data_IF_272004970647
#
_entry.id   IF_272004970647
#
_cell.length_a   1.000
_cell.length_b   1.000
_cell.length_c   1.000
_cell.angle_alpha   90.00
_cell.angle_beta   90.00
_cell.angle_gamma   90.00
#
_symmetry.space_group_name_H-M   'P 1'
#
loop_
_entity.id
_entity.type
_entity.pdbx_description
1 polymer ?
#
# COMPACT_ATOMS: atom_id res chain seq x y z
N UNK A 1 -2.75 28.14 77.84
CA UNK A 1 -1.98 29.14 77.11
C UNK A 1 -1.32 27.63 76.25
N UNK A 2 -0.93 28.04 74.31
CA UNK A 2 -0.67 27.47 73.74
C UNK A 2 0.23 26.42 73.07
N UNK A 3 0.44 25.70 71.98
CA UNK A 3 -0.19 25.23 70.66
C UNK A 3 0.77 23.98 70.30
N UNK A 4 0.10 23.08 69.63
CA UNK A 4 0.27 23.01 68.48
C UNK A 4 0.38 21.65 67.43
N UNK A 5 -0.78 21.79 65.92
CA UNK A 5 -1.08 20.55 65.19
C UNK A 5 -0.01 19.98 64.79
N UNK A 6 -0.24 19.04 63.73
CA UNK A 6 0.20 18.31 62.67
C UNK A 6 -0.10 16.98 62.28
N UNK A 7 -0.71 17.34 61.21
CA UNK A 7 -1.49 15.97 59.93
C UNK A 7 -1.22 14.99 60.09
N UNK A 8 -2.28 13.72 59.72
CA UNK A 8 -2.22 12.80 58.89
C UNK A 8 -2.41 13.13 56.89
N UNK A 9 -2.01 12.35 56.46
CA UNK A 9 -2.57 11.12 56.25
C UNK A 9 -1.23 10.23 55.30
N UNK A 10 -1.70 9.21 55.12
CA UNK A 10 -1.65 8.03 53.98
C UNK A 10 -0.87 8.06 52.65
N UNK A 11 0.37 7.11 52.49
CA UNK A 11 0.74 7.14 51.33
C UNK A 11 0.14 5.93 50.59
N UNK A 12 -0.60 6.27 49.60
CA UNK A 12 -1.23 5.46 48.89
C UNK A 12 -0.45 5.65 47.27
N UNK A 13 0.74 4.50 47.54
CA UNK A 13 1.33 4.06 46.49
C UNK A 13 0.06 4.02 45.65
N UNK A 14 0.13 4.90 44.23
CA UNK A 14 -1.13 4.70 42.91
C UNK A 14 0.45 4.18 41.96
N UNK A 15 -0.19 2.86 42.02
CA UNK A 15 0.48 2.02 40.55
C UNK A 15 -0.29 2.68 39.23
N UNK A 16 0.56 3.37 38.33
CA UNK A 16 0.27 4.35 37.08
C UNK A 16 0.17 3.39 36.23
N UNK A 17 -0.20 2.22 35.73
CA UNK A 17 0.36 1.10 34.60
C UNK A 17 0.00 2.27 33.13
N UNK A 18 1.47 2.99 32.86
CA UNK A 18 1.32 3.48 31.48
C UNK A 18 1.19 3.02 30.62
N UNK A 19 0.07 2.51 29.71
CA UNK A 19 0.14 2.03 28.56
C UNK A 19 1.05 2.58 27.77
N UNK A 20 2.09 2.00 27.30
CA UNK A 20 2.78 2.71 26.18
C UNK A 20 2.11 2.79 25.25
N UNK A 21 1.52 3.73 24.80
CA UNK A 21 0.68 3.82 23.24
C UNK A 21 2.21 3.68 22.45
N UNK A 22 2.08 2.91 21.84
CA UNK A 22 2.79 3.04 20.25
C UNK A 22 2.76 4.13 19.23
N UNK A 23 3.38 4.59 19.22
CA UNK A 23 3.67 6.17 18.45
C UNK A 23 3.49 5.41 16.81
N UNK A 24 3.09 5.71 16.46
CA UNK A 24 2.53 5.13 14.97
C UNK A 24 3.50 6.10 14.23
N UNK A 25 4.62 4.82 13.15
CA UNK A 25 5.81 4.99 13.00
C UNK A 25 5.55 5.52 11.18
N UNK A 26 6.18 6.47 10.84
CA UNK A 26 6.28 7.11 9.72
C UNK A 26 5.97 6.08 8.82
N UNK A 27 5.57 6.09 7.31
CA UNK A 27 6.09 5.42 6.29
C UNK A 27 7.53 5.66 6.18
N UNK A 28 8.14 4.16 5.33
CA UNK A 28 9.67 4.23 5.58
C UNK A 28 9.19 5.32 3.75
N UNK A 29 10.59 6.06 4.04
CA UNK A 29 10.53 7.12 2.39
C UNK A 29 11.40 6.02 1.83
N UNK A 30 11.27 6.66 0.12
CA UNK A 30 11.48 5.77 -1.14
C UNK A 30 13.65 6.43 -1.19
N UNK A 31 13.88 7.22 -0.52
CA UNK A 31 15.42 7.36 -0.17
C UNK A 31 15.50 6.44 0.66
N UNK A 32 14.78 6.22 1.85
CA UNK A 32 15.55 4.61 2.47
C UNK A 32 15.37 3.63 2.33
N UNK A 33 14.49 3.18 1.01
CA UNK A 33 14.06 1.78 0.50
C UNK A 33 15.18 1.79 -0.46
N UNK A 34 14.91 2.73 -1.51
CA UNK A 34 15.98 2.76 -2.78
C UNK A 34 17.47 3.11 -2.85
N UNK A 35 17.47 4.17 -1.81
CA UNK A 35 18.80 4.94 -1.74
C UNK A 35 18.44 6.25 -2.64
N UNK A 36 19.22 7.52 -2.17
CA UNK A 36 18.63 9.10 -2.33
C UNK A 36 18.76 9.56 -4.11
N UNK A 37 19.43 8.66 -4.97
CA UNK A 37 19.73 9.32 -6.39
C UNK A 37 18.87 8.22 -6.83
N UNK A 38 18.05 6.86 -6.84
CA UNK A 38 16.97 6.19 -7.57
C UNK A 38 15.78 6.75 -7.18
N UNK A 39 15.47 7.34 -6.01
CA UNK A 39 14.20 8.12 -5.05
C UNK A 39 14.50 9.42 -5.59
N UNK A 40 15.19 10.15 -5.97
CA UNK A 40 15.06 11.27 -6.77
C UNK A 40 14.82 11.05 -7.93
N UNK A 41 15.27 10.31 -8.64
CA UNK A 41 14.86 9.94 -10.07
C UNK A 41 13.25 9.40 -10.37
N UNK A 42 13.00 8.65 -9.65
CA UNK A 42 11.54 8.19 -9.09
C UNK A 42 10.48 9.84 -9.46
N UNK A 43 10.54 10.05 -8.24
CA UNK A 43 10.20 11.63 -7.55
C UNK A 43 10.06 12.62 -8.88
N UNK A 44 11.39 12.79 -9.62
CA UNK A 44 11.35 13.86 -10.86
C UNK A 44 10.52 12.91 -12.09
N UNK A 45 10.24 11.64 -12.26
CA UNK A 45 9.58 10.68 -13.18
C UNK A 45 8.14 11.24 -12.99
N UNK A 46 7.80 11.23 -11.08
CA UNK A 46 6.63 11.35 -10.81
C UNK A 46 6.20 12.83 -11.12
N UNK A 47 6.97 13.74 -11.08
CA UNK A 47 6.76 15.37 -11.43
C UNK A 47 6.06 15.33 -12.33
N UNK A 48 7.14 15.07 -13.41
CA UNK A 48 6.78 14.90 -15.10
C UNK A 48 5.44 14.45 -15.40
N UNK A 49 5.14 13.59 -14.91
CA UNK A 49 3.90 12.55 -15.32
C UNK A 49 2.49 13.40 -14.60
N UNK A 50 2.29 13.77 -13.29
CA UNK A 50 1.39 14.02 -12.43
C UNK A 50 0.92 15.53 -13.18
N UNK A 51 -0.34 15.42 -13.19
CA UNK A 51 -1.12 16.68 -13.28
C UNK A 51 -1.54 17.37 -12.08
N UNK A 52 -1.63 16.78 -11.06
CA UNK A 52 -1.80 17.71 -9.89
C UNK A 52 -1.03 18.60 -9.58
N UNK A 53 -1.43 19.58 -8.97
CA UNK A 53 -0.99 21.02 -8.76
C UNK A 53 0.47 20.62 -7.52
N UNK A 54 -0.17 19.75 -6.69
CA UNK A 54 0.36 19.59 -5.17
C UNK A 54 0.95 17.88 -5.57
N UNK A 55 1.53 17.47 -5.87
CA UNK A 55 1.44 15.55 -6.24
C UNK A 55 2.65 15.44 -5.05
N UNK A 56 2.37 13.76 -4.60
CA UNK A 56 2.82 13.33 -3.67
C UNK A 56 4.19 12.96 -4.17
N UNK A 57 5.01 13.86 -5.24
CA UNK A 57 6.27 13.10 -6.02
C UNK A 57 7.42 13.95 -4.92
N UNK A 58 7.89 13.06 -4.18
CA UNK A 58 9.05 13.49 -3.01
C UNK A 58 9.89 12.31 -2.72
N UNK A 59 10.96 12.23 -2.38
CA UNK A 59 11.59 10.92 -2.08
C UNK A 59 11.38 10.64 -0.82
N UNK A 60 10.85 11.60 0.10
CA UNK A 60 10.38 12.02 1.48
C UNK A 60 10.01 10.66 1.87
N UNK A 61 8.63 11.05 0.68
CA UNK A 61 7.49 10.15 0.71
C UNK A 61 7.67 8.64 0.54
N UNK A 62 7.00 7.70 0.60
CA UNK A 62 7.20 6.40 0.23
C UNK A 62 7.56 5.91 -1.38
N UNK A 63 7.72 5.07 -1.74
CA UNK A 63 8.26 5.00 -3.22
C UNK A 63 6.89 4.05 -3.52
N UNK A 64 5.96 3.32 -2.75
CA UNK A 64 4.61 3.02 -3.40
C UNK A 64 3.68 4.24 -3.69
N UNK A 65 3.71 5.21 -2.83
CA UNK A 65 2.92 6.21 -2.98
C UNK A 65 3.32 6.84 -4.45
N UNK A 66 4.81 7.32 -4.89
CA UNK A 66 4.80 8.34 -6.05
C UNK A 66 4.90 7.05 -7.32
N UNK A 67 4.99 5.85 -7.05
CA UNK A 67 4.46 4.83 -8.25
C UNK A 67 3.22 4.65 -8.57
N UNK A 68 2.69 4.77 -7.31
CA UNK A 68 0.84 4.62 -7.65
C UNK A 68 0.40 6.33 -8.24
N UNK A 69 1.11 7.14 -7.77
CA UNK A 69 0.99 8.50 -9.19
C UNK A 69 1.37 8.36 -10.42
N UNK A 70 2.42 7.74 -10.48
CA UNK A 70 2.78 7.66 -12.11
C UNK A 70 1.83 7.00 -12.50
N UNK A 71 1.53 5.40 -11.79
CA UNK A 71 0.29 4.55 -12.22
C UNK A 71 -1.01 5.27 -12.60
N UNK A 72 -1.09 5.99 -12.07
CA UNK A 72 -2.65 6.91 -11.92
C UNK A 72 -2.55 7.79 -13.07
N UNK A 73 -1.49 8.57 -13.30
CA UNK A 73 -1.21 9.76 -14.12
C UNK A 73 -1.01 8.91 -15.87
N UNK A 74 -0.61 7.75 -15.70
CA UNK A 74 -0.42 6.78 -17.03
C UNK A 74 -1.71 6.57 -17.70
N UNK A 75 -2.38 6.15 -16.51
CA UNK A 75 -3.73 4.73 -16.58
C UNK A 75 -4.40 6.91 -17.42
N UNK A 76 -4.39 7.86 -17.12
CA UNK A 76 -5.00 9.22 -17.54
C UNK A 76 -4.84 8.94 -19.11
N UNK A 77 -3.61 8.81 -19.28
CA UNK A 77 -3.44 8.69 -20.96
C UNK A 77 -3.77 8.25 -21.31
N UNK A 78 -4.15 7.08 -20.98
CA UNK A 78 -4.58 5.25 -22.30
C UNK A 78 -3.29 4.54 -22.39
N UNK A 79 -3.27 3.85 -22.96
CA UNK A 79 -2.47 2.56 -23.58
C UNK A 79 -1.52 3.27 -24.51
N UNK A 80 -2.58 3.84 -25.46
CA UNK A 80 -1.08 4.19 -26.60
C UNK A 80 -0.46 5.26 -26.36
N UNK A 81 -0.93 6.85 -25.56
CA UNK A 81 -0.03 7.63 -25.01
C UNK A 81 0.65 7.62 -24.06
N UNK A 82 0.52 6.62 -22.99
CA UNK A 82 1.78 5.79 -22.11
C UNK A 82 2.32 5.31 -22.70
N UNK A 83 2.52 4.47 -23.94
CA UNK A 83 3.55 3.92 -24.00
C UNK A 83 4.35 5.02 -25.04
N UNK A 84 3.99 6.06 -25.36
CA UNK A 84 5.04 7.01 -25.73
C UNK A 84 6.21 7.23 -24.96
N UNK A 85 5.78 7.57 -23.60
CA UNK A 85 5.63 8.35 -22.35
C UNK A 85 6.87 7.89 -21.70
N UNK A 86 8.12 8.52 -21.56
CA UNK A 86 9.09 8.20 -20.73
C UNK A 86 8.43 7.78 -19.35
N UNK A 87 8.91 6.79 -18.35
CA UNK A 87 8.59 6.49 -16.73
C UNK A 87 7.05 5.69 -17.02
N UNK A 88 6.18 5.92 -18.49
CA UNK A 88 5.43 5.06 -17.82
C UNK A 88 5.26 3.61 -18.45
N UNK A 89 4.70 2.59 -17.37
CA UNK A 89 4.87 0.93 -18.19
C UNK A 89 4.60 0.71 -16.68
N UNK A 90 4.05 -0.49 -17.00
CA UNK A 90 3.38 -1.21 -18.02
C UNK A 90 2.45 -0.59 -18.54
N UNK A 91 1.82 -0.90 -19.60
CA UNK A 91 0.50 -0.40 -20.04
C UNK A 91 -0.35 -0.53 -19.55
N UNK A 92 -1.22 0.38 -19.47
CA UNK A 92 -2.69 0.46 -18.67
C UNK A 92 -3.61 -0.38 -18.43
N UNK A 93 -3.78 -1.45 -19.37
CA UNK A 93 -4.79 -2.20 -19.69
C UNK A 93 -4.17 -3.49 -19.89
N UNK A 94 -2.94 -3.29 -19.36
CA UNK A 94 -2.45 -5.04 -19.50
C UNK A 94 -2.48 -5.56 -18.24
N UNK A 95 -1.76 -6.96 -17.88
CA UNK A 95 -2.17 -7.80 -17.32
C UNK A 95 -0.84 -7.73 -16.39
N UNK A 96 0.46 -6.93 -17.15
CA UNK A 96 1.64 -6.37 -16.43
C UNK A 96 1.15 -5.17 -15.48
N UNK A 97 0.19 -4.34 -15.51
CA UNK A 97 -0.12 -3.27 -15.02
C UNK A 97 -1.48 -3.85 -13.71
N UNK A 98 -2.09 -5.01 -14.07
CA UNK A 98 -2.77 -5.60 -12.87
C UNK A 98 -1.63 -6.41 -12.06
N UNK A 99 -0.73 -6.91 -11.79
CA UNK A 99 0.71 -7.22 -11.30
C UNK A 99 1.43 -6.87 -10.60
N UNK A 100 1.45 -5.41 -10.90
CA UNK A 100 2.16 -3.85 -10.49
C UNK A 100 0.97 -3.55 -9.25
N UNK A 101 0.34 -3.29 -9.32
CA UNK A 101 -0.87 -3.01 -8.00
C UNK A 101 -0.32 -4.11 -7.17
N UNK A 102 -0.21 -5.68 -7.61
CA UNK A 102 0.31 -6.54 -6.37
C UNK A 102 1.51 -5.94 -5.71
N UNK A 103 2.26 -5.79 -6.49
CA UNK A 103 3.98 -5.68 -6.15
C UNK A 103 3.63 -4.04 -5.42
N UNK A 104 2.46 -2.90 -6.11
CA UNK A 104 2.93 -1.83 -4.97
C UNK A 104 2.34 -1.93 -4.21
N UNK A 105 1.05 -3.02 -3.66
CA UNK A 105 0.54 -3.41 -2.18
C UNK A 105 1.40 -3.80 -1.49
N UNK A 106 2.23 -4.63 -1.47
CA UNK A 106 3.07 -5.22 -0.84
C UNK A 106 4.11 -4.38 -0.55
N UNK A 107 4.68 -3.69 -1.41
CA UNK A 107 5.79 -2.59 -1.23
C UNK A 107 4.92 -1.82 -0.35
N UNK A 108 4.04 -1.36 -0.35
CA UNK A 108 3.42 0.07 0.50
C UNK A 108 3.43 -0.64 1.87
N UNK A 109 3.00 -1.96 2.20
CA UNK A 109 2.95 -2.52 3.04
C UNK A 109 4.30 -2.55 3.65
N UNK A 110 5.13 -2.83 3.47
CA UNK A 110 6.62 -3.03 3.70
C UNK A 110 7.21 -1.78 4.45
N UNK A 111 7.14 -0.85 3.53
CA UNK A 111 7.36 0.77 3.99
C UNK A 111 6.17 1.07 5.11
N UNK A 112 5.41 0.30 5.35
CA UNK A 112 4.24 0.49 6.62
C UNK A 112 3.42 1.98 5.97
N UNK A 113 3.41 2.31 4.53
CA UNK A 113 2.10 3.00 4.11
C UNK A 113 1.18 2.54 3.88
N UNK A 114 0.12 2.16 5.05
CA UNK A 114 -0.98 1.60 5.02
C UNK A 114 -1.91 2.49 3.98
N UNK A 115 -2.04 3.88 4.24
CA UNK A 115 -2.43 4.89 3.20
C UNK A 115 -2.80 4.23 1.52
N UNK A 116 -1.18 3.88 1.21
CA UNK A 116 -1.52 3.59 -0.38
C UNK A 116 -1.63 2.19 -0.36
N UNK A 117 -1.55 1.35 0.36
CA UNK A 117 -1.93 0.42 0.48
C UNK A 117 -2.89 -0.40 0.51
N UNK A 118 -4.23 0.37 1.57
CA UNK A 118 -5.41 0.55 1.81
C UNK A 118 -6.16 0.97 0.04
N UNK A 119 -5.52 1.67 -0.71
CA UNK A 119 -6.22 2.39 -1.77
C UNK A 119 -6.03 1.53 -2.92
N UNK A 120 -4.60 0.65 -2.87
CA UNK A 120 -4.82 -0.56 -3.69
C UNK A 120 -5.89 -1.54 -4.02
N UNK A 121 -6.98 -1.63 -3.19
CA UNK A 121 -8.08 -1.67 -2.96
C UNK A 121 -9.50 -1.04 -3.82
N UNK A 122 -8.94 -0.33 -4.24
CA UNK A 122 -9.96 0.59 -4.59
C UNK A 122 -10.51 2.33 -3.34
N UNK A 123 -11.50 2.93 -3.89
CA UNK A 123 -11.24 4.04 -2.99
C UNK A 123 -12.16 3.56 -1.69
N UNK A 124 -13.14 2.40 -1.77
CA UNK A 124 -13.80 1.53 -0.91
C UNK A 124 -13.01 0.71 -0.14
N UNK A 125 -11.70 0.70 -0.24
CA UNK A 125 -10.43 -0.20 0.12
C UNK A 125 -10.94 -1.57 0.12
N UNK A 126 -10.14 -2.47 1.06
CA UNK A 126 -10.46 -3.94 1.15
C UNK A 126 -12.24 -4.29 1.72
N UNK A 127 -12.71 -5.19 0.92
CA UNK A 127 -13.56 -5.49 1.25
C UNK A 127 -13.66 -6.02 2.78
N UNK A 128 -15.24 -5.97 3.86
CA UNK A 128 -15.48 -6.64 4.98
C UNK A 128 -14.41 -5.52 5.77
N UNK A 129 -13.56 -5.20 5.75
CA UNK A 129 -12.42 -4.73 6.77
C UNK A 129 -12.80 -3.19 7.10
N UNK A 130 -12.28 -2.41 7.97
CA UNK A 130 -11.72 -0.84 7.74
C UNK A 130 -10.78 -0.81 7.85
N UNK A 131 -10.36 0.57 7.68
CA UNK A 131 -9.00 0.68 7.91
C UNK A 131 -8.11 0.88 9.11
N UNK A 132 -9.02 0.74 9.86
CA UNK A 132 -8.54 0.65 11.47
C UNK A 132 -8.09 -0.55 11.83
N UNK A 133 -8.79 -1.93 11.34
CA UNK A 133 -8.55 -3.51 11.58
C UNK A 133 -7.14 -3.76 10.40
N UNK A 134 -7.58 -3.13 9.09
CA UNK A 134 -6.48 -3.52 8.06
C UNK A 134 -5.40 -3.00 9.07
N UNK A 135 -5.17 -1.57 9.15
CA UNK A 135 -3.64 -1.33 9.97
C UNK A 135 -3.51 -2.54 11.01
N UNK A 136 -4.00 -2.35 11.84
CA UNK A 136 -3.98 -3.23 13.14
C UNK A 136 -3.25 -4.64 12.70
N UNK A 137 -4.09 -5.20 12.08
CA UNK A 137 -3.64 -6.66 11.20
C UNK A 137 -1.92 -7.17 11.41
N UNK A 138 -1.02 -5.74 10.79
CA UNK A 138 -0.05 -5.64 10.17
C UNK A 138 0.77 -4.85 11.63
N UNK A 139 0.63 -4.37 12.60
CA UNK A 139 1.12 -4.19 13.63
C UNK A 139 2.35 -4.54 14.26
N UNK A 140 1.97 -6.14 13.68
CA UNK A 140 3.21 -7.09 14.13
C UNK A 140 4.42 -7.20 13.14
N UNK A 141 3.55 -7.09 11.92
CA UNK A 141 4.76 -7.33 10.97
C UNK A 141 6.34 -6.23 10.77
N UNK A 142 7.03 -6.91 10.84
CA UNK A 142 8.46 -6.13 10.69
C UNK A 142 9.07 -6.42 9.35
N UNK A 143 8.53 -6.72 8.40
CA UNK A 143 8.95 -6.87 7.02
C UNK A 143 7.93 -7.95 6.17
N UNK A 144 7.76 -7.38 5.04
CA UNK A 144 6.80 -8.42 3.94
C UNK A 144 7.80 -8.11 2.63
N UNK A 145 7.41 -9.56 1.82
CA UNK A 145 8.38 -9.09 0.13
C UNK A 145 7.28 -9.89 -0.50
N UNK A 146 6.87 -9.44 -1.47
CA UNK A 146 6.14 -10.62 -2.56
C UNK A 146 6.89 -11.08 -3.59
N UNK A 147 6.85 -12.15 -4.86
CA UNK A 147 7.44 -12.93 -5.70
C UNK A 147 5.95 -12.96 -6.15
N UNK A 148 5.91 -12.31 -7.52
CA UNK A 148 4.80 -12.39 -8.00
C UNK A 148 4.80 -13.53 -9.24
N UNK A 149 4.04 -14.69 -9.17
CA UNK A 149 3.93 -15.60 -10.39
C UNK A 149 3.60 -14.79 -11.90
N UNK A 150 3.96 -15.20 -13.05
CA UNK A 150 3.13 -15.06 -14.04
C UNK A 150 1.49 -14.48 -14.37
N UNK A 151 1.18 -13.51 -14.45
CA UNK A 151 0.09 -12.81 -14.59
C UNK A 151 -1.01 -13.70 -15.30
N UNK A 152 -2.27 -14.11 -14.98
CA UNK A 152 -3.27 -14.79 -16.78
C UNK A 152 -3.27 -13.59 -17.19
N UNK A 153 -4.47 -14.42 -18.39
CA UNK A 153 -4.65 -13.68 -19.26
C UNK A 153 -5.88 -12.42 -18.74
N UNK A 154 -5.62 -10.95 -19.71
CA UNK A 154 -6.84 -10.29 -19.37
C UNK A 154 -8.15 -11.09 -19.46
N UNK A 155 -8.84 -11.44 -18.94
CA UNK A 155 -10.45 -12.14 -19.04
C UNK A 155 -11.54 -11.14 -18.60
N UNK A 156 -12.11 -11.02 -19.78
CA UNK A 156 -13.38 -9.79 -19.69
C UNK A 156 -14.65 -10.41 -18.95
N UNK A 157 -15.50 -9.56 -18.40
CA UNK A 157 -16.93 -9.89 -18.01
C UNK A 157 -17.60 -8.50 -18.43
N UNK A 158 -18.68 -9.12 -17.70
CA UNK A 158 -20.14 -7.70 -17.78
C UNK A 158 -19.40 -6.63 -17.26
N UNK A 159 -18.65 -5.58 -18.45
CA UNK A 159 -18.65 -4.00 -18.07
C UNK A 159 -17.13 -4.29 -17.16
N UNK A 160 -16.45 -4.88 -16.92
CA UNK A 160 -15.40 -5.07 -15.84
C UNK A 160 -13.84 -5.98 -16.87
N UNK A 161 -13.15 -6.26 -16.43
CA UNK A 161 -11.75 -7.19 -17.16
C UNK A 161 -11.18 -7.45 -14.87
N UNK A 162 -10.75 -8.71 -15.41
CA UNK A 162 -9.81 -9.43 -14.41
C UNK A 162 -8.71 -9.87 -14.82
N UNK A 163 -7.66 -9.83 -13.55
CA UNK A 163 -6.12 -10.93 -14.15
C UNK A 163 -6.03 -11.36 -12.99
N UNK A 164 -5.93 -12.53 -13.01
CA UNK A 164 -5.46 -13.16 -11.55
C UNK A 164 -3.70 -13.66 -11.68
N UNK A 165 -3.65 -12.71 -10.64
CA UNK A 165 -2.00 -12.56 -9.98
C UNK A 165 -1.24 -13.56 -9.57
N UNK A 166 -0.68 -15.11 -9.63
CA UNK A 166 0.04 -15.62 -8.46
C UNK A 166 0.53 -15.00 -7.41
N UNK A 167 1.37 -15.58 -6.34
CA UNK A 167 2.30 -14.68 -4.91
C UNK A 167 2.72 -15.57 -4.65
N UNK A 168 3.83 -15.71 -3.90
CA UNK A 168 4.56 -15.71 -2.90
C UNK A 168 4.76 -14.95 -1.73
N UNK A 169 4.24 -14.79 -0.99
CA UNK A 169 4.41 -14.01 0.05
C UNK A 169 5.40 -14.26 1.36
N UNK A 170 6.05 -13.51 1.39
CA UNK A 170 6.98 -13.75 2.39
C UNK A 170 7.16 -12.72 3.94
N UNK A 171 6.73 -13.21 5.49
CA UNK A 171 6.39 -12.20 6.35
C UNK A 171 7.47 -12.37 7.41
N UNK A 172 8.16 -11.61 8.15
CA UNK A 172 9.07 -11.81 9.06
C UNK A 172 7.93 -10.83 10.40
N UNK A 173 7.39 -11.12 11.32
CA UNK A 173 7.41 -10.61 12.24
C UNK A 173 7.96 -9.93 13.49
N UNK A 174 7.90 -9.33 14.27
CA UNK A 174 8.65 -8.83 15.08
C UNK A 174 9.12 -9.29 16.11
N UNK A 175 8.66 -10.66 16.71
CA UNK A 175 9.55 -11.62 17.01
C UNK A 175 10.49 -12.43 16.56
N UNK A 176 10.46 -11.86 15.35
CA UNK A 176 11.87 -13.02 14.55
C UNK A 176 11.15 -14.32 13.67
N UNK A 177 9.46 -14.31 13.71
CA UNK A 177 8.68 -15.67 13.54
C UNK A 177 8.96 -15.44 11.51
N UNK A 178 8.95 -16.17 11.25
CA UNK A 178 8.71 -16.50 9.94
C UNK A 178 7.67 -17.15 8.88
N UNK A 179 6.76 -16.17 8.08
CA UNK A 179 5.40 -17.00 7.51
C UNK A 179 5.73 -16.86 6.11
N UNK A 180 5.23 -17.92 5.62
CA UNK A 180 5.39 -18.22 4.01
C UNK A 180 3.92 -18.00 3.61
N UNK A 181 3.35 -17.57 2.58
CA UNK A 181 1.77 -17.76 2.28
C UNK A 181 1.92 -17.84 0.83
N UNK A 182 1.28 -18.68 -0.11
CA UNK A 182 1.40 -18.66 -1.49
C UNK A 182 -0.11 -18.90 -1.98
N UNK A 183 -0.83 -17.98 -2.75
CA UNK A 183 -2.23 -18.09 -3.27
C UNK A 183 -2.18 -17.07 -4.58
N UNK A 184 -3.15 -16.32 -4.80
CA UNK A 184 -3.45 -15.76 -5.62
C UNK A 184 -4.20 -14.39 -5.58
N UNK A 185 -4.45 -13.39 -6.23
CA UNK A 185 -5.37 -12.12 -5.75
C UNK A 185 -5.57 -11.92 -7.11
N UNK A 186 -7.59 -12.01 -7.55
CA UNK A 186 -7.77 -11.03 -8.06
C UNK A 186 -8.01 -9.99 -8.53
N UNK A 187 -7.01 -9.41 -9.45
CA UNK A 187 -7.52 -7.59 -9.95
C UNK A 187 -8.34 -7.44 -10.90
N UNK A 188 -9.68 -6.16 -10.34
CA UNK A 188 -10.23 -5.95 -11.49
C UNK A 188 -10.03 -4.32 -11.68
N UNK A 189 -10.27 -3.98 -13.04
CA UNK A 189 -11.01 -2.68 -13.49
C UNK A 189 -12.19 -2.66 -14.26
N UNK A 190 -12.88 -1.67 -14.44
CA UNK A 190 -13.90 -1.34 -15.48
C UNK A 190 -13.45 -1.33 -16.92
N UNK A 191 -14.04 -1.67 -17.78
CA UNK A 191 -13.50 -1.73 -19.08
C UNK A 191 -13.53 -0.41 -20.02
N UNK A 192 -12.61 -0.30 -21.01
CA UNK A 192 -12.72 0.80 -21.36
C UNK A 192 -13.51 1.24 -22.36
N UNK A 193 -14.83 1.43 -21.27
CA UNK A 193 -16.08 2.09 -22.41
C UNK A 193 -16.53 3.77 -22.26
N UNK A 194 -17.40 3.98 -22.74
CA UNK A 194 -17.39 5.50 -22.93
C UNK A 194 -18.47 5.35 -21.88
N UNK A 195 -18.23 6.66 -20.97
CA UNK A 195 -18.73 7.23 -20.08
C UNK A 195 -17.77 6.57 -18.13
N UNK A 196 -16.82 5.70 -18.77
CA UNK A 196 -16.20 5.02 -17.66
C UNK A 196 -14.88 6.21 -17.25
N UNK A 197 -15.14 6.30 -15.59
CA UNK A 197 -13.77 7.63 -15.47
C UNK A 197 -12.47 6.88 -15.41
N UNK A 198 -11.32 7.61 -15.63
CA UNK A 198 -10.37 7.03 -15.53
C UNK A 198 -10.11 6.30 -14.16
N UNK A 199 -10.63 6.74 -13.24
CA UNK A 199 -10.29 6.33 -12.02
C UNK A 199 -10.95 4.51 -12.10
N UNK A 200 -12.52 4.41 -12.39
CA UNK A 200 -13.10 2.91 -12.91
C UNK A 200 -12.32 2.73 -13.83
N UNK A 201 -11.52 2.75 -14.36
CA UNK A 201 -10.31 2.10 -15.54
C UNK A 201 -9.46 1.73 -14.92
N UNK A 202 -8.77 1.96 -13.38
CA UNK A 202 -7.42 1.50 -12.97
C UNK A 202 -7.90 0.07 -12.45
N UNK A 203 -6.99 -0.47 -12.49
CA UNK A 203 -6.52 -1.49 -11.92
C UNK A 203 -6.93 -1.83 -10.51
N UNK A 204 -7.89 -2.60 -9.66
CA UNK A 204 -7.48 -2.52 -8.08
C UNK A 204 -7.54 -3.98 -7.60
N UNK A 205 -7.28 -4.22 -6.56
CA UNK A 205 -7.34 -5.66 -6.06
C UNK A 205 -9.06 -5.89 -5.51
N UNK A 206 -9.51 -7.01 -5.88
CA UNK A 206 -10.87 -7.15 -5.76
C UNK A 206 -11.11 -8.61 -4.55
N UNK A 207 -10.51 -9.39 -4.51
CA UNK A 207 -10.27 -10.37 -3.81
C UNK A 207 -8.25 -11.35 -3.62
N UNK A 208 -8.36 -11.68 -2.73
CA UNK A 208 -6.89 -12.66 -2.28
C UNK A 208 -7.40 -13.88 -1.63
N UNK A 209 -7.11 -14.78 -1.84
CA UNK A 209 -6.81 -16.61 -1.52
C UNK A 209 -5.18 -16.57 -1.02
N UNK A 210 -5.39 -16.57 0.06
CA UNK A 210 -3.49 -16.88 0.37
C UNK A 210 -3.56 -18.13 1.56
N UNK A 211 -3.23 -18.60 1.03
CA UNK A 211 -2.87 -19.73 2.43
C UNK A 211 -1.15 -20.09 2.98
N UNK A 212 -1.38 -19.89 4.12
CA UNK A 212 0.32 -20.25 4.85
C UNK A 212 0.52 -21.32 4.76
N UNK A 213 2.10 -21.22 3.88
CA UNK A 213 2.67 -22.74 3.82
C UNK A 213 3.25 -23.44 5.25
N UNK A 214 3.27 -24.27 5.46
CA UNK A 214 3.61 -25.39 6.27
C UNK A 214 4.89 -25.19 6.60
#
# INVERSE_FOLDING_TARGET
MPPRLLLCPLLLWSLASGALAATERAPRSCAQELGQKPAQALATTCRALSPATHPPCNAANSCALMQDEIARSCALFGDDEAAKQPGCGPLPSSAEAAAAVVARYYRALDARDYGTAWQQWGSDGQPGNSYEKFRQGYARTRGVQVTLGQPGPVEGAAGSSYVSVPVTVRARLVDGTRQTFSGSYQVRRVNDVDGASAEQRRWHLDSAKLRQQR
#
